data_IF_374190782830
#
_entry.id   IF_374190782830
#
_cell.length_a   1.000
_cell.length_b   1.000
_cell.length_c   1.000
_cell.angle_alpha   90.00
_cell.angle_beta   90.00
_cell.angle_gamma   90.00
#
_symmetry.space_group_name_H-M   'P 1'
#
loop_
_entity.id
_entity.type
_entity.pdbx_description
1 polymer ?
#
# COMPACT_ATOMS: atom_id res chain seq x y z
N UNK A 1 -7.82 6.65 11.33
CA UNK A 1 -7.75 6.37 10.07
C UNK A 1 -7.01 4.72 10.11
N UNK A 2 -7.96 3.83 9.60
CA UNK A 2 -7.84 2.70 9.23
C UNK A 2 -6.75 1.96 8.47
N UNK A 3 -5.73 1.03 9.38
CA UNK A 3 -4.55 1.08 8.08
C UNK A 3 -5.40 -0.07 7.49
N UNK A 4 -5.19 -0.40 5.97
CA UNK A 4 -5.27 -1.49 4.97
C UNK A 4 -3.86 -1.99 4.35
N UNK A 5 -4.19 -3.36 4.21
CA UNK A 5 -2.90 -4.32 4.14
C UNK A 5 -3.03 -4.58 2.92
N UNK A 6 -2.14 -4.46 1.81
CA UNK A 6 -1.84 -4.72 0.20
C UNK A 6 -0.66 -5.92 -0.40
N UNK A 7 -1.60 -7.23 -0.44
CA UNK A 7 -0.05 -8.08 -0.21
C UNK A 7 -0.42 -7.96 -2.06
N UNK A 8 1.59 -7.99 -2.35
CA UNK A 8 1.81 -8.27 -3.85
C UNK A 8 2.06 -9.58 -3.94
N UNK A 9 1.37 -10.22 -5.09
CA UNK A 9 1.89 -11.90 -5.36
C UNK A 9 2.81 -12.28 -6.31
N UNK A 10 3.79 -12.58 -6.78
CA UNK A 10 4.42 -13.32 -7.97
C UNK A 10 5.11 -11.88 -8.61
N UNK A 11 5.04 -11.73 -9.81
CA UNK A 11 5.76 -10.50 -10.70
C UNK A 11 4.92 -9.20 -10.24
N UNK A 12 4.18 -9.11 -9.83
CA UNK A 12 3.68 -8.02 -8.84
C UNK A 12 4.50 -7.65 -7.49
N UNK A 13 4.93 -8.42 -6.84
CA UNK A 13 6.21 -8.47 -5.69
C UNK A 13 7.24 -7.70 -6.17
N UNK A 14 7.79 -8.48 -7.66
CA UNK A 14 9.06 -8.13 -8.24
C UNK A 14 9.20 -6.87 -8.74
N UNK A 15 8.36 -6.76 -9.29
CA UNK A 15 7.99 -5.27 -10.54
C UNK A 15 7.65 -4.03 -9.61
N UNK A 16 6.48 -4.04 -9.28
CA UNK A 16 5.75 -3.14 -9.21
C UNK A 16 6.44 -2.90 -7.55
N UNK A 17 6.36 -4.01 -6.63
CA UNK A 17 6.97 -4.09 -5.49
C UNK A 17 8.22 -3.44 -5.39
N UNK A 18 9.20 -3.60 -6.03
CA UNK A 18 10.56 -2.73 -6.12
C UNK A 18 10.31 -0.95 -7.09
N UNK A 19 9.54 -1.21 -7.21
CA UNK A 19 9.36 0.34 -8.09
C UNK A 19 9.03 1.14 -6.85
N UNK A 20 7.83 0.40 -5.82
CA UNK A 20 7.61 1.18 -4.58
C UNK A 20 8.47 1.53 -3.67
N UNK A 21 9.44 0.23 -3.50
CA UNK A 21 10.45 0.28 -2.36
C UNK A 21 11.31 1.61 -2.55
N UNK A 22 11.87 1.37 -3.86
CA UNK A 22 12.84 2.19 -4.25
C UNK A 22 12.38 3.98 -4.43
N UNK A 23 10.94 4.40 -4.63
CA UNK A 23 10.80 5.39 -4.30
C UNK A 23 10.54 5.81 -2.67
N UNK A 24 9.88 4.56 -1.68
CA UNK A 24 9.70 5.14 -0.21
C UNK A 24 11.10 5.50 0.17
N UNK A 25 12.31 5.09 -0.96
CA UNK A 25 13.53 5.73 -0.21
C UNK A 25 13.61 7.52 -0.73
N UNK A 26 13.10 7.82 -1.44
CA UNK A 26 12.54 9.23 -1.50
C UNK A 26 12.09 9.95 -0.92
N UNK A 27 11.67 9.68 -0.01
CA UNK A 27 10.95 10.18 1.42
C UNK A 27 9.68 10.97 0.99
N UNK A 28 9.57 10.69 -0.27
CA UNK A 28 7.76 11.24 -1.08
C UNK A 28 7.06 10.03 -0.47
N UNK A 29 5.08 10.44 0.03
CA UNK A 29 4.64 9.57 0.14
C UNK A 29 4.22 9.08 -1.53
N UNK A 30 4.14 8.36 -1.57
CA UNK A 30 3.29 7.55 -3.35
C UNK A 30 1.82 7.72 -3.59
N UNK A 31 1.48 7.94 -4.41
CA UNK A 31 0.08 7.14 -4.72
C UNK A 31 0.03 6.29 -6.05
N UNK A 32 -0.50 4.99 -4.99
CA UNK A 32 -0.59 3.80 -5.52
C UNK A 32 -2.40 3.91 -6.17
N UNK A 33 -2.30 3.27 -7.52
CA UNK A 33 -3.76 3.10 -8.02
C UNK A 33 -3.57 1.50 -8.14
N UNK A 34 -4.52 0.75 -7.60
CA UNK A 34 -4.94 -0.55 -7.96
C UNK A 34 -6.00 -0.71 -8.69
N UNK A 35 -6.42 -1.71 -9.41
CA UNK A 35 -7.65 -2.35 -9.96
C UNK A 35 -7.81 -3.47 -10.06
N UNK A 36 -8.72 -4.14 -9.80
CA UNK A 36 -8.54 -5.99 -9.74
C UNK A 36 -8.04 -6.33 -8.76
N UNK A 37 -7.96 -6.01 -7.71
CA UNK A 37 -7.39 -6.87 -6.75
C UNK A 37 -8.35 -6.98 -6.34
N UNK A 38 -8.37 -8.53 -5.43
CA UNK A 38 -9.29 -9.43 -4.82
C UNK A 38 -8.75 -8.63 -3.06
N UNK A 39 -10.00 -8.67 -2.27
CA UNK A 39 -9.64 -8.42 -0.63
C UNK A 39 -10.33 -10.08 0.16
N UNK A 40 -9.65 -9.94 1.24
CA UNK A 40 -9.99 -10.81 2.24
C UNK A 40 -10.43 -10.01 3.80
N UNK A 41 -11.67 -10.67 4.72
CA UNK A 41 -11.64 -10.12 5.77
C UNK A 41 -10.90 -10.88 7.12
N UNK A 42 -10.03 -11.72 6.45
CA UNK A 42 -9.44 -12.10 7.32
C UNK A 42 -8.57 -11.51 8.30
N UNK A 43 -8.56 -11.33 9.80
CA UNK A 43 -8.06 -10.56 10.80
C UNK A 43 -8.14 -8.65 10.67
N UNK A 44 -8.78 -8.87 9.34
CA UNK A 44 -9.02 -7.21 9.22
C UNK A 44 -9.42 -6.99 7.35
N UNK A 45 -9.99 -6.40 7.21
CA UNK A 45 -9.80 -5.88 5.86
C UNK A 45 -8.27 -5.80 4.55
N UNK A 46 -8.22 -6.60 4.02
CA UNK A 46 -6.82 -6.59 3.61
C UNK A 46 -7.06 -7.05 2.11
N UNK A 47 -6.24 -6.39 0.82
CA UNK A 47 -6.38 -6.62 -0.08
C UNK A 47 -4.94 -7.51 -1.01
N UNK A 48 -5.47 -7.83 -1.79
CA UNK A 48 -4.40 -9.16 -2.49
C UNK A 48 -4.23 -8.99 -4.38
N UNK A 49 -2.66 -8.65 -4.59
CA UNK A 49 -3.16 -8.49 -6.13
C UNK A 49 -3.81 -9.70 -7.23
N UNK A 50 -4.67 -9.38 -7.33
CA UNK A 50 -4.69 -11.03 -8.70
C UNK A 50 -3.59 -10.97 -10.04
N UNK A 51 -4.17 -12.22 -10.66
CA UNK A 51 -3.28 -12.12 -12.14
C UNK A 51 -3.20 -10.95 -13.01
N UNK A 52 -4.88 -10.91 -13.18
CA UNK A 52 -4.91 -9.14 -14.07
C UNK A 52 -5.24 -8.27 -13.24
N UNK A 53 -4.39 -8.21 -12.07
CA UNK A 53 -4.34 -6.61 -11.45
C UNK A 53 -3.44 -5.82 -12.11
N UNK A 54 -4.14 -4.24 -11.90
CA UNK A 54 -3.46 -3.23 -12.68
C UNK A 54 -2.95 -2.24 -11.71
N UNK A 55 -1.55 -2.34 -11.67
CA UNK A 55 -0.81 -0.68 -10.97
C UNK A 55 -0.45 -0.07 -11.73
N UNK A 56 -0.48 1.32 -10.74
CA UNK A 56 0.16 2.37 -11.41
C UNK A 56 0.26 3.08 -10.01
N UNK A 57 1.44 3.63 -10.02
CA UNK A 57 2.60 4.26 -9.27
C UNK A 57 2.80 5.45 -9.61
N UNK A 58 2.50 6.46 -8.69
CA UNK A 58 2.30 8.04 -9.27
C UNK A 58 1.68 8.80 -10.42
N UNK A 59 0.48 8.23 -10.90
CA UNK A 59 -0.19 8.70 -11.92
C UNK A 59 -0.17 9.79 -12.06
N UNK A 60 0.58 10.42 -13.45
CA UNK A 60 0.24 11.47 -13.60
C UNK A 60 -1.12 12.20 -13.89
N UNK A 61 -2.06 11.40 -14.16
CA UNK A 61 -3.35 12.22 -14.51
C UNK A 61 -4.29 12.90 -13.44
N UNK A 62 -4.65 13.88 -14.46
CA UNK A 62 -5.21 14.76 -13.55
C UNK A 62 -6.40 14.36 -13.00
N UNK A 63 -7.22 13.29 -12.80
CA UNK A 63 -8.31 12.69 -12.47
C UNK A 63 -7.59 12.86 -10.73
N UNK A 64 -6.25 12.64 -10.37
CA UNK A 64 -5.69 12.37 -9.47
C UNK A 64 -5.85 13.23 -8.44
N UNK A 65 -5.67 14.78 -8.62
CA UNK A 65 -5.20 15.75 -8.21
C UNK A 65 -5.72 16.40 -7.19
N UNK A 66 -7.00 15.76 -6.80
CA UNK A 66 -7.46 16.12 -5.23
C UNK A 66 -7.24 14.89 -4.57
N UNK A 67 -6.45 13.70 -4.51
CA UNK A 67 -5.63 12.57 -3.86
C UNK A 67 -3.90 13.26 -3.88
N UNK A 68 -3.68 13.64 -4.51
CA UNK A 68 -2.41 14.44 -4.67
C UNK A 68 -2.44 15.23 -3.59
N UNK A 69 -3.35 16.45 -3.67
CA UNK A 69 -3.36 17.56 -2.48
C UNK A 69 -3.96 16.75 -1.52
N UNK A 70 -4.69 16.05 -1.36
CA UNK A 70 -4.84 15.59 0.65
C UNK A 70 -3.82 14.85 0.50
N UNK A 71 -2.77 13.91 -0.13
CA UNK A 71 -1.75 13.54 0.42
C UNK A 71 -0.88 14.31 1.05
N UNK A 72 -0.71 15.91 0.46
CA UNK A 72 0.43 16.78 0.69
C UNK A 72 -0.23 17.37 2.04
N UNK A 73 -1.46 17.65 2.24
CA UNK A 73 -2.55 18.74 3.29
C UNK A 73 -1.89 17.72 4.52
N UNK A 74 -1.83 15.84 4.48
CA UNK A 74 -1.47 15.04 5.29
C UNK A 74 -0.40 14.29 5.97
N UNK A 75 0.55 14.88 5.17
CA UNK A 75 2.16 14.48 5.33
C UNK A 75 2.33 14.11 6.92
N UNK A 76 2.10 15.37 7.22
CA UNK A 76 2.62 15.27 9.05
C UNK A 76 1.90 13.83 10.02
N UNK A 77 0.56 13.57 9.63
CA UNK A 77 -0.06 12.30 9.83
C UNK A 77 0.50 11.39 9.51
N UNK A 78 1.12 11.05 7.92
CA UNK A 78 1.74 10.29 7.94
C UNK A 78 2.75 9.55 8.52
N UNK A 79 3.91 10.88 8.92
CA UNK A 79 5.19 10.99 9.52
C UNK A 79 4.46 10.46 11.33
N UNK A 80 3.44 11.19 11.61
CA UNK A 80 3.30 10.73 13.31
C UNK A 80 2.52 8.90 12.91
N UNK A 81 1.99 8.45 11.69
CA UNK A 81 1.21 7.35 12.09
C UNK A 81 2.84 6.10 12.20
N UNK A 82 3.51 6.42 11.54
CA UNK A 82 5.28 6.01 10.91
C UNK A 82 5.80 5.64 12.56
N UNK A 83 6.28 6.97 12.78
CA UNK A 83 6.77 6.71 13.95
C UNK A 83 6.18 6.26 15.20
N UNK A 84 5.01 6.06 15.29
CA UNK A 84 4.01 5.26 16.37
C UNK A 84 4.05 3.75 16.13
N UNK A 85 4.97 3.61 14.91
CA UNK A 85 4.73 1.68 14.16
C UNK A 85 3.28 1.76 14.39
N UNK A 86 2.47 1.94 13.84
CA UNK A 86 0.69 1.95 14.15
C UNK A 86 0.64 0.64 12.81
N UNK A 87 1.59 0.19 11.73
CA UNK A 87 1.44 -0.54 11.28
C UNK A 87 1.50 -2.38 11.21
N UNK A 88 2.18 -1.89 12.65
CA UNK A 88 2.80 -3.27 13.49
C UNK A 88 1.41 -4.00 13.69
N UNK A 89 0.43 -3.65 13.95
CA UNK A 89 -1.05 -3.91 14.35
C UNK A 89 -1.39 -4.99 13.33
N UNK A 90 -1.40 -3.91 12.45
CA UNK A 90 -1.68 -4.50 11.45
C UNK A 90 -0.90 -5.83 10.42
N UNK A 91 0.47 -5.96 10.86
CA UNK A 91 1.58 -6.91 10.30
C UNK A 91 1.15 -8.09 11.01
N UNK A 92 0.62 -7.74 12.43
CA UNK A 92 0.65 -8.64 13.59
C UNK A 92 -1.08 -9.67 13.42
N UNK A 93 -1.85 -9.03 12.59
CA UNK A 93 -2.81 -9.43 12.07
C UNK A 93 -3.01 -10.42 11.02
N UNK A 94 -1.72 -10.51 10.09
CA UNK A 94 -1.27 -11.29 9.57
C UNK A 94 -1.29 -13.03 9.51
N UNK A 95 -1.60 -13.80 8.99
CA UNK A 95 -1.45 -15.31 9.60
C UNK A 95 0.16 -15.53 9.74
N UNK A 96 0.25 -16.03 10.56
CA UNK A 96 1.54 -16.48 10.88
C UNK A 96 1.75 -17.30 10.17
N UNK A 97 2.75 -17.51 9.10
CA UNK A 97 3.05 -18.77 8.25
C UNK A 97 3.89 -19.79 9.21
N UNK A 98 3.33 -20.84 9.48
CA UNK A 98 4.08 -21.44 10.23
C UNK A 98 4.62 -22.71 9.23
N UNK A 99 5.82 -22.63 9.06
CA UNK A 99 7.30 -23.27 8.42
C UNK A 99 7.16 -24.48 9.35
N UNK A 100 6.42 -25.07 8.57
CA UNK A 100 6.33 -26.42 7.87
C UNK A 100 8.03 -27.73 8.44
#
# INVERSE_FOLDING_TARGET
>A
MKLMLLTLWEEFATNQGKEITSLLETRHFQIIIVKRVDFTAFNGVSLFSRFDAMFEVDPAHTTFESLKKWRDDSIDLFKRFIGLKAYKDALNALPKVKTF
#
